data_IF_211277587140
#
_entry.id   IF_211277587140
#
_cell.length_a   1.000
_cell.length_b   1.000
_cell.length_c   1.000
_cell.angle_alpha   90.00
_cell.angle_beta   90.00
_cell.angle_gamma   90.00
#
_symmetry.space_group_name_H-M   'P 1'
#
loop_
_entity.id
_entity.type
_entity.pdbx_description
1 polymer ?
#
# COMPACT_ATOMS: atom_id res chain seq x y z
N UNK A 1 -37.21 63.87 -7.31
CA UNK A 1 -37.64 63.05 -6.10
C UNK A 1 -36.18 62.24 -6.42
N UNK A 2 -35.56 61.71 -5.75
CA UNK A 2 -34.09 60.86 -5.97
C UNK A 2 -35.20 59.64 -5.85
N UNK A 3 -33.98 58.75 -7.21
CA UNK A 3 -34.02 57.70 -7.50
C UNK A 3 -33.29 56.50 -6.18
N UNK A 4 -33.41 55.88 -5.89
CA UNK A 4 -32.92 54.72 -5.10
C UNK A 4 -32.12 54.12 -5.34
N UNK A 5 -30.77 53.93 -5.19
CA UNK A 5 -29.41 52.71 -5.72
C UNK A 5 -29.80 51.24 -5.34
N UNK A 6 -29.90 50.71 -5.80
CA UNK A 6 -30.14 49.28 -5.37
C UNK A 6 -28.34 48.40 -5.14
N UNK A 7 -27.93 48.52 -3.98
CA UNK A 7 -26.93 48.17 -3.22
C UNK A 7 -27.11 46.31 -4.16
N UNK A 8 -25.89 45.83 -4.69
CA UNK A 8 -25.45 44.60 -5.56
C UNK A 8 -24.64 44.52 -4.12
N UNK A 9 -25.16 43.13 -3.36
CA UNK A 9 -24.57 42.05 -2.43
C UNK A 9 -22.93 41.20 -3.08
N UNK A 10 -22.17 41.02 -2.16
CA UNK A 10 -21.17 40.43 -2.77
C UNK A 10 -21.34 38.58 -2.94
N UNK A 11 -21.72 38.52 -4.72
CA UNK A 11 -22.12 37.49 -4.95
C UNK A 11 -20.78 36.27 -4.30
N UNK A 12 -21.05 35.37 -3.68
CA UNK A 12 -20.37 34.28 -3.20
C UNK A 12 -20.12 33.45 -4.32
N UNK A 13 -19.18 33.46 -4.78
CA UNK A 13 -18.18 32.63 -6.13
C UNK A 13 -17.95 31.04 -4.95
N UNK A 14 -18.56 29.99 -5.24
CA UNK A 14 -18.59 28.80 -5.16
C UNK A 14 -17.58 28.47 -6.18
N UNK A 15 -16.17 28.14 -5.92
CA UNK A 15 -15.24 27.38 -6.79
C UNK A 15 -15.30 26.06 -6.15
N UNK A 16 -15.92 25.42 -7.23
CA UNK A 16 -16.13 23.98 -7.24
C UNK A 16 -14.63 23.43 -7.69
N UNK A 17 -13.55 23.16 -7.18
CA UNK A 17 -12.48 22.63 -7.26
C UNK A 17 -12.88 20.95 -7.43
N UNK A 18 -13.16 21.04 -8.99
CA UNK A 18 -13.51 19.51 -9.29
C UNK A 18 -11.67 19.19 -8.99
N UNK A 19 -11.82 18.01 -8.03
CA UNK A 19 -10.69 17.00 -8.03
C UNK A 19 -10.81 15.80 -8.93
N UNK A 20 -10.07 16.07 -10.12
CA UNK A 20 -10.06 15.17 -10.86
C UNK A 20 -9.70 13.50 -10.26
N UNK A 21 -10.03 12.85 -9.70
CA UNK A 21 -9.59 11.70 -9.96
C UNK A 21 -8.62 11.20 -11.30
N UNK A 22 -6.88 10.62 -11.35
CA UNK A 22 -6.92 10.32 -12.34
C UNK A 22 -6.99 9.12 -12.56
N UNK A 23 -7.59 9.16 -14.09
CA UNK A 23 -8.07 7.91 -14.77
C UNK A 23 -7.11 7.12 -14.91
N UNK A 24 -7.29 6.04 -14.37
CA UNK A 24 -6.56 4.76 -13.51
C UNK A 24 -6.52 4.32 -15.19
N UNK A 25 -4.83 3.60 -15.21
CA UNK A 25 -4.31 3.29 -16.27
C UNK A 25 -5.33 1.99 -16.48
N UNK A 26 -5.64 1.75 -17.71
CA UNK A 26 -6.44 0.62 -18.56
C UNK A 26 -5.93 -0.57 -18.26
N UNK A 27 -4.17 -0.83 -18.73
CA UNK A 27 -3.45 -2.22 -18.45
C UNK A 27 -2.24 -2.12 -17.20
N UNK A 28 -2.63 -2.63 -16.04
CA UNK A 28 -2.11 -2.76 -14.46
C UNK A 28 -0.54 -3.86 -14.20
N UNK A 29 -0.17 -3.66 -13.39
CA UNK A 29 0.85 -4.68 -12.98
C UNK A 29 0.04 -5.43 -12.08
N UNK A 30 -0.73 -6.65 -12.29
CA UNK A 30 -1.49 -7.53 -11.74
C UNK A 30 -0.45 -8.41 -10.58
N UNK A 31 0.64 -9.05 -11.19
CA UNK A 31 1.16 -10.04 -10.13
C UNK A 31 3.19 -9.71 -10.28
N UNK A 32 3.27 -10.18 -9.66
CA UNK A 32 4.93 -10.48 -9.34
C UNK A 32 5.40 -11.27 -9.21
N UNK A 33 6.38 -12.16 -9.39
CA UNK A 33 7.08 -13.33 -8.79
C UNK A 33 8.76 -13.00 -8.89
N UNK A 34 8.64 -12.16 -7.63
CA UNK A 34 10.55 -11.51 -7.51
C UNK A 34 11.35 -12.53 -7.10
N UNK A 35 11.02 -13.49 -6.38
CA UNK A 35 11.81 -14.00 -5.26
C UNK A 35 11.40 -15.75 -5.73
N UNK A 36 11.24 -16.42 -7.17
CA UNK A 36 10.93 -17.94 -7.12
C UNK A 36 11.88 -19.05 -6.45
N UNK A 37 11.08 -19.71 -5.99
CA UNK A 37 11.88 -21.00 -5.14
C UNK A 37 12.83 -21.72 -7.19
N UNK A 38 13.79 -22.43 -6.10
CA UNK A 38 14.60 -22.24 -5.03
C UNK A 38 15.25 -21.21 -5.03
N UNK A 39 15.16 -20.32 -3.43
CA UNK A 39 15.84 -19.27 -2.94
C UNK A 39 17.66 -18.96 -2.71
N UNK A 40 18.05 -20.74 -3.09
CA UNK A 40 19.16 -20.89 -2.89
C UNK A 40 19.65 -22.05 -3.27
N UNK A 41 20.52 -22.08 -4.61
CA UNK A 41 21.18 -20.85 -4.86
C UNK A 41 19.80 -20.17 -5.71
N UNK A 42 19.35 -18.95 -5.97
CA UNK A 42 18.75 -18.63 -6.75
C UNK A 42 18.60 -18.64 -8.41
N UNK A 43 17.46 -18.57 -8.53
CA UNK A 43 17.34 -19.06 -9.97
C UNK A 43 16.33 -17.49 -10.72
N UNK A 44 16.81 -16.22 -11.15
CA UNK A 44 16.53 -15.50 -11.67
C UNK A 44 15.53 -15.59 -12.80
N UNK A 45 16.07 -16.98 -13.64
CA UNK A 45 15.23 -17.04 -15.15
C UNK A 45 13.90 -17.60 -14.29
N UNK A 46 12.95 -17.60 -13.22
CA UNK A 46 12.30 -18.23 -12.89
C UNK A 46 11.14 -16.96 -12.72
N UNK A 47 11.30 -15.73 -12.52
CA UNK A 47 10.77 -14.51 -12.14
C UNK A 47 10.08 -14.41 -12.91
N UNK A 48 9.03 -13.54 -13.02
CA UNK A 48 7.87 -13.15 -13.70
C UNK A 48 6.49 -11.91 -13.23
N UNK A 49 6.35 -11.32 -14.24
CA UNK A 49 5.51 -10.11 -14.43
C UNK A 49 3.84 -10.14 -15.12
N UNK A 50 3.24 -10.33 -14.32
CA UNK A 50 1.95 -10.40 -15.12
C UNK A 50 1.16 -9.17 -15.31
N UNK A 51 1.13 -8.88 -16.46
CA UNK A 51 -0.23 -7.23 -16.95
C UNK A 51 -1.45 -8.17 -17.02
N UNK A 52 -2.57 -7.08 -16.73
CA UNK A 52 -3.92 -6.99 -16.17
C UNK A 52 -4.77 -6.19 -17.29
N UNK A 53 -5.20 -6.05 -18.19
CA UNK A 53 -6.23 -5.01 -19.31
C UNK A 53 -7.52 -5.47 -18.33
N UNK A 54 -7.93 -4.28 -17.34
CA UNK A 54 -9.59 -4.05 -16.78
C UNK A 54 -10.36 -3.47 -17.76
N UNK A 55 -9.89 -3.39 -18.77
CA UNK A 55 -10.89 -1.91 -19.54
C UNK A 55 -11.67 -3.10 -20.52
N UNK A 56 -12.70 -2.34 -21.38
CA UNK A 56 -13.45 -3.55 -22.13
C UNK A 56 -12.99 -3.83 -23.85
N UNK A 57 -11.75 -2.63 -24.30
CA UNK A 57 -11.30 -2.81 -25.43
C UNK A 57 -9.79 -4.16 -25.31
N UNK A 58 -9.57 -4.47 -26.25
CA UNK A 58 -8.00 -4.80 -26.28
C UNK A 58 -7.09 -3.85 -26.06
N UNK A 59 -5.97 -3.84 -26.15
CA UNK A 59 -4.86 -2.96 -26.33
C UNK A 59 -3.45 -3.58 -26.70
N UNK A 60 -3.18 -2.60 -28.21
CA UNK A 60 -1.96 -2.88 -28.15
C UNK A 60 -0.62 -2.37 -27.48
N UNK A 61 0.26 -3.31 -26.78
CA UNK A 61 1.69 -2.81 -25.97
C UNK A 61 2.65 -2.79 -27.15
N UNK A 62 2.45 -2.33 -28.66
CA UNK A 62 3.65 -2.24 -29.56
C UNK A 62 4.48 -1.13 -29.06
N UNK A 63 6.02 -1.27 -28.72
CA UNK A 63 6.65 -0.80 -28.93
C UNK A 63 6.36 0.11 -27.03
N UNK A 64 5.20 -0.72 -26.05
CA UNK A 64 5.70 -0.13 -24.51
C UNK A 64 7.00 -0.59 -24.03
N UNK A 65 7.15 -0.64 -22.88
CA UNK A 65 8.28 -1.33 -21.76
C UNK A 65 7.99 -1.49 -20.63
N UNK A 66 8.54 -2.42 -20.09
CA UNK A 66 9.08 -2.73 -18.96
C UNK A 66 10.12 -2.06 -18.47
N UNK A 67 9.93 -0.98 -16.94
CA UNK A 67 11.49 -0.13 -17.46
C UNK A 67 11.52 0.18 -15.57
N UNK A 68 12.75 0.35 -15.01
CA UNK A 68 13.04 0.44 -13.97
C UNK A 68 12.84 -1.23 -12.55
N UNK A 69 13.74 -1.90 -12.73
CA UNK A 69 14.27 -3.30 -12.40
C UNK A 69 14.50 -4.05 -13.12
N UNK A 70 13.72 -4.46 -14.27
CA UNK A 70 13.82 -5.19 -15.31
C UNK A 70 13.59 -4.58 -17.17
N UNK A 71 14.31 -4.21 -17.51
CA UNK A 71 14.33 -4.27 -19.49
C UNK A 71 13.59 -4.56 -20.33
N UNK A 72 12.60 -4.63 -20.87
CA UNK A 72 11.30 -5.46 -21.47
C UNK A 72 11.38 -3.97 -22.75
N UNK A 73 11.15 -4.40 -23.87
CA UNK A 73 10.24 -4.16 -24.90
C UNK A 73 9.18 -4.54 -25.68
N UNK A 74 8.13 -4.46 -25.55
CA UNK A 74 6.63 -5.26 -26.15
C UNK A 74 7.26 -5.11 -27.88
N UNK A 75 6.28 -5.76 -27.98
CA UNK A 75 7.15 -5.68 -30.23
C UNK A 75 5.74 -5.61 -30.90
N UNK A 76 5.07 -6.81 -30.75
CA UNK A 76 3.74 -7.25 -31.48
C UNK A 76 2.74 -8.40 -30.77
N UNK A 77 2.27 -7.47 -29.01
CA UNK A 77 1.78 -8.65 -28.57
C UNK A 77 0.23 -7.10 -27.88
N UNK A 78 -0.88 -7.93 -28.06
CA UNK A 78 -1.88 -6.99 -27.19
C UNK A 78 -2.80 -8.21 -26.42
N UNK A 79 -3.36 -7.96 -25.10
CA UNK A 79 -3.89 -7.68 -24.26
C UNK A 79 -5.49 -7.72 -24.46
N UNK A 80 -6.48 -8.54 -24.41
CA UNK A 80 -7.61 -8.47 -24.66
C UNK A 80 -8.36 -8.06 -23.79
N UNK A 81 -9.71 -7.34 -23.91
CA UNK A 81 -10.35 -6.62 -22.96
C UNK A 81 -10.50 -7.87 -21.39
N UNK A 82 -10.42 -7.90 -20.57
CA UNK A 82 -10.29 -8.45 -18.95
C UNK A 82 -9.17 -9.33 -19.22
N UNK A 83 -8.31 -9.33 -19.92
CA UNK A 83 -7.14 -10.61 -20.17
C UNK A 83 -5.70 -10.21 -19.34
N UNK A 84 -5.10 -11.48 -19.44
CA UNK A 84 -4.00 -10.88 -18.79
C UNK A 84 -2.99 -11.34 -20.09
N UNK A 85 -1.47 -10.76 -19.53
CA UNK A 85 -0.25 -11.07 -20.21
C UNK A 85 1.10 -11.25 -19.64
N UNK A 86 1.35 -12.33 -19.29
CA UNK A 86 3.01 -13.23 -18.84
C UNK A 86 3.93 -12.11 -19.49
N UNK A 87 4.98 -11.76 -18.90
CA UNK A 87 5.88 -11.37 -18.59
C UNK A 87 7.20 -11.89 -18.13
N UNK A 88 7.85 -13.03 -18.90
CA UNK A 88 8.79 -13.59 -18.15
C UNK A 88 9.69 -13.54 -18.31
N UNK A 89 11.26 -13.73 -16.91
CA UNK A 89 12.48 -13.01 -17.24
C UNK A 89 12.84 -14.45 -17.82
N UNK A 90 12.78 -15.60 -18.31
CA UNK A 90 13.01 -16.84 -19.32
C UNK A 90 11.52 -17.31 -19.66
N UNK A 91 11.16 -17.16 -20.69
CA UNK A 91 10.02 -17.66 -21.40
C UNK A 91 9.78 -19.08 -21.78
N UNK A 92 11.32 -19.27 -21.83
CA UNK A 92 11.58 -20.83 -22.37
C UNK A 92 11.36 -21.81 -20.75
N UNK A 93 11.91 -21.21 -20.23
CA UNK A 93 11.98 -21.51 -18.50
C UNK A 93 10.58 -21.75 -17.89
N UNK A 94 10.00 -20.68 -17.97
CA UNK A 94 8.67 -20.49 -17.86
C UNK A 94 7.96 -21.54 -18.31
N UNK A 95 8.13 -21.31 -19.44
CA UNK A 95 6.53 -22.38 -19.89
C UNK A 95 6.60 -23.73 -19.61
N UNK A 96 7.80 -24.66 -19.22
CA UNK A 96 8.47 -25.23 -18.72
C UNK A 96 7.83 -25.69 -17.32
N UNK A 97 7.95 -24.98 -16.79
CA UNK A 97 6.87 -24.85 -15.14
C UNK A 97 5.49 -24.83 -15.42
N UNK A 98 5.25 -23.81 -16.33
CA UNK A 98 3.77 -23.31 -16.52
C UNK A 98 3.20 -23.62 -17.96
N UNK A 99 3.10 -25.42 -18.18
CA UNK A 99 3.12 -25.96 -19.90
C UNK A 99 1.46 -25.05 -20.30
N UNK A 100 0.56 -25.01 -19.58
CA UNK A 100 -0.86 -24.40 -19.73
C UNK A 100 -0.82 -22.99 -20.35
N UNK A 101 -0.04 -21.93 -19.93
CA UNK A 101 -0.14 -20.90 -19.90
C UNK A 101 0.66 -20.26 -21.48
N UNK A 102 -0.50 -20.42 -22.53
CA UNK A 102 0.72 -19.81 -23.47
C UNK A 102 0.61 -17.92 -23.97
N UNK A 103 0.24 -17.61 -22.94
CA UNK A 103 0.12 -16.11 -22.80
C UNK A 103 1.10 -15.32 -22.53
N UNK A 104 2.29 -15.54 -22.80
CA UNK A 104 3.39 -15.41 -22.04
C UNK A 104 4.39 -14.65 -23.39
N UNK A 105 4.77 -13.65 -23.19
CA UNK A 105 6.34 -13.23 -23.87
C UNK A 105 7.35 -12.82 -22.50
N UNK A 106 8.22 -12.59 -22.72
CA UNK A 106 9.47 -12.60 -21.79
C UNK A 106 11.55 -12.30 -22.57
N UNK A 107 11.91 -13.07 -21.51
CA UNK A 107 13.33 -13.03 -21.99
C UNK A 107 13.87 -11.22 -21.91
N UNK A 108 13.57 -10.72 -20.49
CA UNK A 108 13.85 -9.70 -20.20
C UNK A 108 15.34 -9.38 -19.76
N UNK A 109 16.08 -8.40 -20.16
CA UNK A 109 17.33 -8.18 -19.44
C UNK A 109 17.46 -7.76 -17.93
N UNK A 110 18.51 -8.09 -17.17
CA UNK A 110 18.06 -7.77 -15.90
C UNK A 110 17.40 -9.11 -14.64
N UNK A 111 17.09 -8.52 -13.39
CA UNK A 111 16.06 -9.53 -12.70
C UNK A 111 15.64 -8.29 -11.63
N UNK A 112 14.78 -9.04 -11.45
CA UNK A 112 13.54 -8.04 -9.66
C UNK A 112 14.89 -8.70 -8.82
N UNK A 113 14.97 -7.17 -7.79
CA UNK A 113 15.43 -7.44 -6.34
C UNK A 113 14.56 -7.70 -5.95
N UNK A 114 15.21 -8.78 -4.80
CA UNK A 114 14.39 -9.64 -3.31
C UNK A 114 14.32 -8.38 -2.71
N UNK A 115 14.91 -7.73 -2.06
CA UNK A 115 14.75 -6.77 -1.45
C UNK A 115 13.96 -5.57 -1.58
N UNK A 116 13.58 -5.26 -3.36
CA UNK A 116 12.58 -4.42 -3.44
C UNK A 116 12.86 -3.72 -4.37
N UNK A 117 12.23 -3.07 -5.09
CA UNK A 117 12.82 -1.89 -6.02
C UNK A 117 11.52 -1.16 -6.71
N UNK A 118 11.87 -0.53 -7.40
CA UNK A 118 10.26 0.17 -8.57
C UNK A 118 10.23 -0.57 -9.18
N UNK A 119 8.88 -1.08 -10.06
CA UNK A 119 8.72 -1.70 -11.47
C UNK A 119 7.56 -0.46 -11.87
N UNK A 120 7.91 -0.39 -13.11
CA UNK A 120 6.77 0.73 -14.26
C UNK A 120 6.83 -0.14 -15.31
N UNK A 121 5.86 0.46 -15.93
CA UNK A 121 5.12 -0.11 -16.96
C UNK A 121 4.95 1.52 -17.62
N UNK A 122 5.66 1.25 -18.97
CA UNK A 122 5.41 2.76 -19.78
C UNK A 122 5.25 2.43 -21.31
N UNK A 123 4.34 3.52 -21.61
CA UNK A 123 4.07 3.23 -23.06
C UNK A 123 4.72 3.97 -24.10
N UNK A 124 4.12 3.50 -25.21
CA UNK A 124 5.14 3.83 -26.91
C UNK A 124 5.49 5.08 -26.27
N UNK A 125 4.50 5.69 -26.05
CA UNK A 125 4.94 7.41 -26.10
C UNK A 125 5.86 8.39 -24.85
N UNK A 126 6.20 6.57 -23.80
CA UNK A 126 7.66 7.24 -22.50
C UNK A 126 6.28 7.30 -21.41
N UNK A 127 5.06 7.77 -21.28
CA UNK A 127 4.25 7.88 -20.55
C UNK A 127 4.42 6.93 -19.21
N UNK A 128 4.92 6.93 -18.12
CA UNK A 128 4.75 5.99 -17.40
C UNK A 128 2.85 5.28 -16.70
N UNK A 129 2.36 4.39 -17.44
CA UNK A 129 1.09 4.09 -17.39
C UNK A 129 0.89 3.36 -15.81
N UNK A 130 1.52 2.39 -15.43
CA UNK A 130 1.67 2.25 -13.89
C UNK A 130 2.79 1.92 -13.64
N UNK A 131 2.81 1.78 -12.04
CA UNK A 131 4.48 1.42 -11.29
C UNK A 131 3.85 0.89 -9.86
N UNK A 132 4.69 -0.05 -9.28
CA UNK A 132 4.55 -0.94 -8.00
C UNK A 132 5.76 -0.95 -7.36
N UNK A 133 5.90 -0.18 -6.22
CA UNK A 133 7.13 -0.13 -5.60
C UNK A 133 7.62 -1.42 -4.44
N UNK A 134 7.62 -2.59 -4.95
CA UNK A 134 7.65 -3.91 -4.30
C UNK A 134 8.68 -3.67 -3.36
N UNK A 135 8.80 -4.81 -1.97
CA UNK A 135 9.91 -5.20 -1.67
C UNK A 135 9.54 -6.07 -0.49
N UNK A 136 10.57 -7.11 0.10
CA UNK A 136 10.41 -7.74 1.11
C UNK A 136 9.62 -7.55 1.84
N UNK A 137 9.61 -6.54 2.25
CA UNK A 137 8.81 -5.89 3.74
C UNK A 137 8.18 -4.66 3.55
N UNK A 138 7.58 -4.16 4.93
CA UNK A 138 6.53 -3.29 4.13
C UNK A 138 4.99 -3.66 4.60
N UNK A 139 3.94 -2.69 4.34
CA UNK A 139 2.70 -2.91 4.34
C UNK A 139 1.86 -4.69 4.00
N UNK A 140 2.94 -5.26 2.57
CA UNK A 140 2.57 -6.68 2.21
C UNK A 140 2.94 -7.52 2.90
N UNK A 141 3.81 -7.34 3.83
CA UNK A 141 4.62 -8.31 4.71
C UNK A 141 4.40 -8.35 5.77
N UNK A 142 4.59 -9.40 6.84
CA UNK A 142 4.41 -9.19 7.92
C UNK A 142 5.10 -9.26 8.86
N UNK A 143 5.39 -7.96 10.00
CA UNK A 143 6.39 -7.72 11.11
C UNK A 143 6.86 -9.34 11.60
N UNK A 144 7.68 -9.54 11.67
CA UNK A 144 8.11 -10.45 13.44
C UNK A 144 8.98 -10.51 14.01
N UNK A 145 9.19 -10.90 15.27
CA UNK A 145 10.21 -10.73 15.83
C UNK A 145 11.60 -11.72 15.42
N UNK A 146 12.45 -11.17 15.20
CA UNK A 146 13.80 -11.73 14.45
C UNK A 146 14.52 -13.06 14.92
N UNK A 147 15.35 -13.67 14.46
CA UNK A 147 16.18 -13.90 15.48
C UNK A 147 16.83 -13.25 16.20
N UNK A 148 18.15 -13.51 17.36
CA UNK A 148 18.93 -12.57 18.17
C UNK A 148 20.08 -12.43 17.30
N UNK A 149 20.44 -10.94 17.21
CA UNK A 149 21.18 -10.69 16.79
C UNK A 149 22.81 -11.66 16.61
N UNK A 150 23.80 -11.73 16.08
CA UNK A 150 25.16 -12.95 16.44
C UNK A 150 25.52 -12.10 17.29
N UNK A 151 26.35 -13.20 18.56
CA UNK A 151 26.92 -12.64 19.46
C UNK A 151 25.92 -11.83 20.33
N UNK A 152 24.97 -11.19 20.34
CA UNK A 152 24.46 -10.94 21.37
C UNK A 152 23.10 -11.56 22.12
N UNK A 153 22.51 -11.32 23.42
CA UNK A 153 22.09 -11.87 24.40
C UNK A 153 20.59 -12.16 23.44
N UNK A 154 20.02 -13.50 24.12
CA UNK A 154 18.66 -13.50 22.95
C UNK A 154 17.68 -13.29 23.31
N UNK A 155 17.53 -11.78 23.92
CA UNK A 155 16.56 -10.97 24.03
C UNK A 155 16.59 -9.69 23.53
N UNK A 156 17.53 -8.99 22.49
CA UNK A 156 18.39 -8.44 21.57
C UNK A 156 17.96 -8.95 20.47
N UNK A 157 16.54 -8.55 20.50
CA UNK A 157 15.90 -8.86 18.67
C UNK A 157 15.25 -7.86 18.14
N UNK A 158 15.65 -7.47 16.75
CA UNK A 158 14.87 -6.66 15.65
C UNK A 158 13.29 -7.33 15.20
N UNK A 159 12.77 -6.13 14.72
CA UNK A 159 11.53 -7.12 14.10
C UNK A 159 11.87 -7.00 12.45
N UNK A 160 11.52 -7.55 12.00
CA UNK A 160 11.51 -8.22 10.18
C UNK A 160 10.87 -8.80 9.79
N UNK A 161 10.62 -8.11 9.10
CA UNK A 161 9.92 -8.30 7.24
C UNK A 161 9.76 -9.64 7.00
N UNK A 162 8.31 -10.49 7.28
CA UNK A 162 8.55 -11.99 6.43
C UNK A 162 6.91 -12.14 5.19
N UNK A 163 7.76 -12.30 4.37
CA UNK A 163 6.60 -12.56 3.41
C UNK A 163 6.85 -13.90 2.63
N UNK A 164 5.79 -15.33 2.72
CA UNK A 164 6.32 -16.08 1.46
C UNK A 164 6.40 -15.72 -0.03
N UNK A 165 6.13 -14.32 -0.33
CA UNK A 165 6.82 -14.28 -1.80
C UNK A 165 7.96 -13.96 -1.75
N UNK A 166 8.83 -13.68 -0.81
CA UNK A 166 10.10 -13.96 -0.97
C UNK A 166 10.91 -15.38 -0.68
N UNK A 167 10.85 -16.05 -1.60
CA UNK A 167 11.72 -17.15 -1.94
C UNK A 167 11.26 -18.67 -1.52
N UNK A 168 10.03 -18.07 -1.10
CA UNK A 168 9.02 -18.74 0.16
C UNK A 168 7.80 -19.65 -1.61
N UNK A 169 7.73 -18.98 -2.46
CA UNK A 169 6.90 -19.92 -3.66
C UNK A 169 5.59 -19.08 -3.96
N UNK A 170 5.28 -18.26 -3.37
CA UNK A 170 4.46 -16.94 -4.12
C UNK A 170 4.85 -15.91 -4.12
N UNK A 171 3.90 -15.54 -5.49
CA UNK A 171 3.94 -14.38 -5.60
C UNK A 171 3.40 -13.15 -5.42
N UNK A 172 3.76 -11.75 -5.13
CA UNK A 172 2.69 -11.05 -4.74
C UNK A 172 1.39 -10.52 -5.85
N UNK A 173 0.46 -11.05 -5.29
CA UNK A 173 -1.18 -10.16 -6.24
C UNK A 173 -1.80 -9.09 -5.93
N UNK A 174 -1.97 -8.28 -6.77
CA UNK A 174 -2.96 -7.20 -6.91
C UNK A 174 -4.44 -7.81 -6.15
N UNK A 175 -5.01 -7.00 -5.23
CA UNK A 175 -6.20 -7.26 -4.51
C UNK A 175 -7.37 -6.54 -5.42
N UNK A 176 -7.58 -5.16 -5.57
CA UNK A 176 -8.18 -4.67 -5.72
C UNK A 176 -7.97 -3.96 -6.96
N UNK A 177 -7.99 -3.67 -8.13
CA UNK A 177 -7.39 -3.35 -9.37
C UNK A 177 -8.59 -1.71 -9.31
N UNK A 178 -9.09 -1.61 -8.78
CA UNK A 178 -10.09 -0.40 -9.50
C UNK A 178 -9.22 0.53 -7.80
N UNK A 179 -8.35 0.37 -6.89
CA UNK A 179 -7.91 1.37 -6.48
C UNK A 179 -6.12 1.51 -6.74
N UNK A 180 -5.56 2.45 -5.99
CA UNK A 180 -3.72 2.49 -6.42
C UNK A 180 -3.40 1.08 -6.19
N UNK A 181 -2.20 1.25 -7.09
CA UNK A 181 -1.79 -0.14 -6.96
C UNK A 181 -0.04 0.02 -6.68
N UNK A 182 -0.03 1.79 -6.09
CA UNK A 182 1.69 1.51 -5.69
C UNK A 182 1.11 1.60 -4.08
N UNK A 183 0.12 0.77 -3.33
CA UNK A 183 -0.13 0.75 -2.20
C UNK A 183 -0.05 -1.09 -1.39
N UNK A 184 1.49 -1.18 -0.90
CA UNK A 184 1.53 -2.39 -0.60
C UNK A 184 -0.12 -3.11 0.27
N UNK A 185 -0.85 -2.01 1.05
CA UNK A 185 -2.15 -2.65 1.75
C UNK A 185 -3.08 -3.36 0.71
N UNK A 186 -3.10 -2.84 -0.89
CA UNK A 186 -3.76 -3.52 -1.99
C UNK A 186 -2.88 -4.88 -2.95
N UNK A 187 -1.93 -5.01 -1.83
CA UNK A 187 -1.48 -6.01 -2.57
C UNK A 187 -1.27 -7.54 -1.46
N UNK A 188 -1.37 -8.78 -1.82
CA UNK A 188 -1.25 -9.91 -0.61
C UNK A 188 -0.31 -10.84 -1.27
N UNK A 189 0.41 -11.93 -1.00
CA UNK A 189 0.81 -12.51 -1.19
C UNK A 189 -0.13 -13.89 -1.76
N UNK A 190 -0.01 -14.62 -2.95
CA UNK A 190 -0.79 -15.30 -3.64
C UNK A 190 -1.21 -17.20 -2.78
N UNK A 191 -2.37 -17.38 -3.42
CA UNK A 191 -2.87 -18.36 -2.39
C UNK A 191 -2.09 -19.80 -2.73
N UNK A 192 -1.85 -20.05 -4.29
CA UNK A 192 -1.15 -21.18 -4.80
C UNK A 192 0.40 -21.16 -4.31
N UNK A 193 1.18 -22.26 -4.40
CA UNK A 193 2.60 -21.57 -4.77
C UNK A 193 2.49 -21.43 -6.42
N UNK A 194 3.77 -20.70 -7.13
CA UNK A 194 4.13 -20.80 -8.18
C UNK A 194 2.90 -19.21 -9.02
N UNK A 195 2.21 -18.77 -7.63
CA UNK A 195 0.88 -17.79 -8.68
C UNK A 195 0.01 -18.29 -9.17
N UNK A 196 -0.54 -17.23 -9.54
CA UNK A 196 -2.08 -17.16 -10.72
C UNK A 196 -1.54 -16.83 -11.95
N UNK A 197 -0.59 -17.52 -12.38
CA UNK A 197 0.10 -16.61 -13.81
C UNK A 197 -0.64 -17.20 -14.84
N UNK A 198 -1.42 -16.12 -15.90
CA UNK A 198 -2.85 -16.03 -16.80
C UNK A 198 -3.73 -16.67 -16.38
N UNK A 199 -4.15 -16.61 -15.11
CA UNK A 199 -5.68 -16.22 -14.43
C UNK A 199 -5.92 -15.26 -13.58
N UNK A 200 -7.61 -15.15 -13.35
CA UNK A 200 -7.52 -13.76 -12.19
C UNK A 200 -6.62 -14.56 -11.00
N UNK A 201 -6.10 -13.22 -10.19
CA UNK A 201 -5.83 -13.67 -9.06
C UNK A 201 -6.27 -14.05 -8.19
N UNK A 202 -5.79 -15.27 -7.27
CA UNK A 202 -6.14 -15.64 -5.65
C UNK A 202 -7.02 -14.95 -5.15
N UNK A 203 -6.07 -13.71 -5.11
CA UNK A 203 -6.76 -12.59 -4.01
C UNK A 203 -7.08 -11.78 -4.47
N UNK A 204 -7.81 -11.40 -5.72
CA UNK A 204 -8.69 -10.41 -6.36
C UNK A 204 -9.88 -10.40 -5.64
N UNK A 205 -10.16 -9.49 -5.33
CA UNK A 205 -11.50 -8.91 -4.90
C UNK A 205 -12.01 -7.38 -4.91
N UNK A 206 -13.26 -7.28 -5.02
CA UNK A 206 -13.47 -5.82 -5.34
C UNK A 206 -14.03 -4.94 -4.07
N UNK A 207 -13.86 -5.35 -2.77
CA UNK A 207 -14.02 -5.15 -1.87
C UNK A 207 -12.66 -6.19 -0.77
N UNK A 208 -11.83 -4.82 -0.16
CA UNK A 208 -10.86 -4.71 0.67
C UNK A 208 -10.97 -4.19 1.77
N UNK A 209 -10.41 -4.77 2.80
CA UNK A 209 -10.38 -4.14 3.78
C UNK A 209 -9.96 -1.91 4.15
N UNK A 210 -10.53 -0.96 4.78
CA UNK A 210 -9.70 0.01 4.58
C UNK A 210 -8.11 0.40 4.35
N UNK A 211 -8.06 1.02 3.31
CA UNK A 211 -6.37 1.23 3.33
C UNK A 211 -6.21 2.26 4.27
N UNK A 212 -4.78 2.07 5.40
CA UNK A 212 -4.71 3.39 6.13
C UNK A 212 -3.54 4.19 5.67
N UNK A 213 -3.20 5.02 5.44
CA UNK A 213 -2.11 5.78 4.73
C UNK A 213 -1.79 6.83 5.44
N UNK A 214 -0.27 7.36 4.82
CA UNK A 214 0.17 8.64 5.81
C UNK A 214 -0.39 9.11 6.77
N UNK A 215 -0.33 7.95 7.79
CA UNK A 215 -0.90 8.05 9.35
C UNK A 215 0.74 9.19 10.14
N UNK A 216 0.17 10.06 10.96
CA UNK A 216 1.02 11.06 11.42
C UNK A 216 0.71 11.33 12.50
N UNK A 217 1.23 11.63 13.41
CA UNK A 217 1.19 12.41 14.98
C UNK A 217 1.54 13.70 14.77
N UNK A 218 1.18 15.67 15.49
CA UNK A 218 1.38 16.51 15.78
C UNK A 218 0.76 16.90 17.03
N UNK A 219 1.60 17.71 17.90
CA UNK A 219 3.10 18.00 16.99
C UNK A 219 4.19 16.85 17.53
N UNK A 220 5.20 16.78 16.85
CA UNK A 220 6.28 15.86 16.22
C UNK A 220 6.95 15.67 17.84
N UNK A 221 7.12 16.32 18.57
CA UNK A 221 7.39 16.66 19.68
C UNK A 221 6.57 17.10 20.56
N UNK A 222 5.31 16.08 21.25
CA UNK A 222 4.56 17.18 22.28
C UNK A 222 5.22 17.89 23.78
N UNK A 223 4.85 18.39 24.15
CA UNK A 223 5.04 19.18 25.25
C UNK A 223 3.87 18.53 26.42
N UNK A 224 4.14 18.48 27.32
CA UNK A 224 3.43 17.43 28.84
C UNK A 224 2.17 18.14 28.72
N UNK A 225 2.05 19.16 28.05
CA UNK A 225 0.45 20.34 28.32
C UNK A 225 -0.10 20.35 26.68
N UNK A 226 0.45 19.77 25.77
CA UNK A 226 0.16 19.88 24.56
C UNK A 226 -1.09 18.72 24.28
N UNK A 227 -1.97 18.77 23.98
CA UNK A 227 -2.62 17.58 22.94
C UNK A 227 -1.71 17.01 22.00
N UNK A 228 -2.27 15.55 21.44
CA UNK A 228 -1.75 15.47 20.20
C UNK A 228 -2.56 15.20 19.38
N UNK A 229 -2.62 15.58 18.53
CA UNK A 229 -3.39 15.24 17.17
C UNK A 229 -2.41 13.66 16.33
N UNK A 230 -3.48 12.85 15.95
CA UNK A 230 -3.25 12.03 14.89
C UNK A 230 -3.90 11.99 14.13
N UNK A 231 -3.56 11.91 12.73
CA UNK A 231 -4.21 11.90 11.45
C UNK A 231 -3.89 10.28 10.59
N UNK A 232 -4.83 10.00 10.08
CA UNK A 232 -4.53 8.86 8.74
C UNK A 232 -5.41 9.27 7.38
N UNK A 233 -4.76 8.69 6.22
CA UNK A 233 -5.95 9.26 5.11
C UNK A 233 -6.39 7.53 4.86
N UNK A 234 -7.72 7.97 4.69
CA UNK A 234 -8.54 6.51 4.82
C UNK A 234 -8.88 6.38 3.31
N UNK A 235 -8.50 5.05 2.32
CA UNK A 235 -8.94 4.92 1.26
C UNK A 235 -9.58 3.44 1.28
N UNK A 236 -11.15 3.65 0.36
CA UNK A 236 -11.67 2.57 0.55
C UNK A 236 -13.05 2.93 -0.28
N UNK A 237 -12.80 1.50 -1.34
CA UNK A 237 -13.75 1.62 -2.19
C UNK A 237 -15.54 1.90 -1.49
N UNK A 238 -15.68 1.68 -0.11
CA UNK A 238 -16.92 1.99 0.32
C UNK A 238 -17.10 3.59 1.57
N UNK A 239 -18.55 3.75 0.81
CA UNK A 239 -18.04 5.00 1.89
C UNK A 239 -18.17 5.16 3.35
N UNK A 240 -17.77 5.84 4.28
CA UNK A 240 -17.56 6.25 5.81
C UNK A 240 -16.77 5.13 6.52
N UNK A 241 -15.84 4.81 6.35
CA UNK A 241 -15.23 3.58 7.03
C UNK A 241 -15.33 4.18 8.28
N UNK A 242 -15.54 2.95 9.57
CA UNK A 242 -15.12 3.36 11.19
C UNK A 242 -13.56 3.50 11.12
N UNK A 243 -13.25 4.40 11.83
CA UNK A 243 -12.02 5.11 12.34
C UNK A 243 -11.55 5.26 13.40
N UNK A 244 -10.88 4.40 14.08
CA UNK A 244 -10.38 4.48 15.85
C UNK A 244 -8.96 4.88 15.92
N UNK A 245 -8.31 5.46 16.56
CA UNK A 245 -7.03 5.70 17.19
C UNK A 245 -7.06 4.58 18.26
N UNK A 246 -5.78 4.04 18.57
CA UNK A 246 -5.71 2.95 19.93
C UNK A 246 -4.09 3.33 20.52
N UNK A 247 -4.34 4.22 21.39
CA UNK A 247 -3.08 4.22 22.44
C UNK A 247 -3.29 3.66 23.95
N UNK A 248 -1.68 4.02 24.79
CA UNK A 248 -1.65 3.93 25.39
C UNK A 248 -0.15 4.42 26.35
N UNK A 249 -0.14 4.35 27.26
CA UNK A 249 1.44 4.42 28.15
C UNK A 249 1.61 3.53 27.38
N UNK A 250 3.30 3.38 27.05
CA UNK A 250 4.11 2.24 26.96
C UNK A 250 4.21 1.47 28.12
N UNK A 251 3.89 -0.03 27.90
CA UNK A 251 3.48 -1.07 29.01
C UNK A 251 2.27 -1.09 30.01
N UNK A 252 1.59 0.18 29.44
CA UNK A 252 -0.14 -0.03 30.01
C UNK A 252 -0.52 -1.34 30.02
N UNK A 253 -1.71 -2.22 30.32
CA UNK A 253 -2.38 -3.20 29.99
C UNK A 253 -3.45 -3.11 28.85
N UNK A 254 -3.97 -1.77 29.13
CA UNK A 254 -5.19 -1.87 27.43
C UNK A 254 -5.30 -0.69 26.89
N UNK A 255 -5.44 -0.73 25.72
CA UNK A 255 -5.56 0.62 24.85
C UNK A 255 -7.25 1.25 25.14
N UNK A 256 -6.81 2.51 25.50
CA UNK A 256 -7.61 3.59 25.33
C UNK A 256 -8.16 3.52 23.56
N UNK A 257 -9.22 4.13 23.37
CA UNK A 257 -9.80 4.05 22.12
C UNK A 257 -10.25 5.93 21.74
N UNK A 258 -10.16 6.48 20.78
CA UNK A 258 -10.67 7.45 20.52
C UNK A 258 -11.27 7.48 18.97
N UNK A 259 -12.49 7.63 18.49
CA UNK A 259 -12.97 7.93 17.23
C UNK A 259 -12.04 8.79 16.17
N UNK A 260 -11.52 8.86 15.25
CA UNK A 260 -11.28 9.75 14.16
C UNK A 260 -12.51 9.77 12.99
N UNK A 261 -12.55 11.35 13.05
CA UNK A 261 -13.42 11.99 12.55
C UNK A 261 -12.73 12.56 10.98
N UNK A 262 -13.09 12.68 9.55
CA UNK A 262 -13.20 13.32 8.45
C UNK A 262 -13.96 14.52 8.85
N UNK A 263 -14.58 15.71 9.44
CA UNK A 263 -15.46 16.40 10.38
C UNK A 263 -14.59 17.83 9.98
N UNK A 264 -13.93 17.84 8.84
CA UNK A 264 -13.37 19.09 8.96
C UNK A 264 -12.72 19.72 10.40
N UNK A 265 -12.46 19.24 11.52
CA UNK A 265 -11.78 19.60 12.94
C UNK A 265 -11.19 18.61 12.86
N UNK A 266 -10.58 18.28 14.63
CA UNK A 266 -9.40 17.70 15.20
C UNK A 266 -7.99 17.29 14.08
N UNK A 267 -7.63 18.87 13.22
CA UNK A 267 -6.62 18.63 12.64
C UNK A 267 -6.80 18.10 11.44
N UNK A 268 -7.69 17.30 10.87
CA UNK A 268 -8.20 16.56 9.90
C UNK A 268 -8.56 16.98 8.57
N UNK A 269 -8.13 18.46 8.15
CA UNK A 269 -8.50 19.22 6.98
C UNK A 269 -9.62 19.63 6.59
N UNK A 270 -10.34 19.27 5.17
CA UNK A 270 -11.88 19.76 5.19
C UNK A 270 -12.55 18.33 5.22
N UNK A 271 -13.71 18.09 5.96
CA UNK A 271 -14.50 17.40 6.01
C UNK A 271 -15.26 16.85 4.61
N UNK A 272 -14.76 15.50 4.50
CA UNK A 272 -15.33 14.54 3.70
C UNK A 272 -14.32 14.67 3.00
N UNK A 273 -12.66 14.61 2.64
CA UNK A 273 -11.54 14.83 1.99
C UNK A 273 -10.52 13.66 1.99
N UNK A 274 -11.04 12.70 3.12
CA UNK A 274 -10.89 11.66 3.41
C UNK A 274 -9.26 11.31 4.48
N UNK A 275 -8.79 12.38 4.46
CA UNK A 275 -7.88 12.68 6.33
C UNK A 275 -9.25 12.78 7.45
N UNK A 276 -8.57 11.83 8.35
CA UNK A 276 -9.44 11.28 9.42
C UNK A 276 -8.28 11.84 10.91
N UNK A 277 -9.11 12.55 11.43
CA UNK A 277 -8.53 13.10 12.60
C UNK A 277 -9.00 12.80 14.01
N UNK A 278 -7.91 12.34 14.83
CA UNK A 278 -8.55 12.48 16.35
C UNK A 278 -7.35 13.21 17.23
N UNK A 279 -7.73 13.95 18.43
CA UNK A 279 -7.09 14.58 19.33
C UNK A 279 -7.12 14.43 20.67
N UNK A 280 -5.94 13.47 20.66
CA UNK A 280 -5.42 12.61 22.06
C UNK A 280 -5.17 13.84 23.53
N UNK A 281 -5.33 13.29 24.97
CA UNK A 281 -5.07 14.31 25.83
C UNK A 281 -3.29 14.42 25.85
N UNK A 282 -3.34 15.43 26.50
CA UNK A 282 -2.28 15.75 27.01
C UNK A 282 -1.43 14.44 27.92
N UNK A 283 -0.22 14.29 27.90
CA UNK A 283 0.45 12.93 28.66
C UNK A 283 1.55 13.93 29.41
N UNK A 284 2.19 13.18 30.87
CA UNK A 284 2.82 13.67 31.76
C UNK A 284 4.50 13.73 30.37
N UNK A 285 5.46 14.17 31.26
CA UNK A 285 6.55 14.80 30.48
C UNK A 285 7.22 13.15 30.67
N UNK A 286 8.33 13.45 29.78
CA UNK A 286 8.76 11.66 29.62
C UNK A 286 7.88 10.35 29.30
N UNK A 287 6.68 10.87 29.10
CA UNK A 287 5.67 9.78 28.93
C UNK A 287 6.01 9.24 27.52
N UNK A 288 6.01 7.84 27.14
CA UNK A 288 6.46 7.37 25.55
C UNK A 288 4.48 6.80 25.23
N UNK A 289 4.09 7.52 24.58
CA UNK A 289 2.52 6.12 24.02
C UNK A 289 3.34 5.85 23.32
N UNK A 290 2.38 4.82 22.43
CA UNK A 290 2.09 3.76 21.40
C UNK A 290 0.79 3.89 21.00
N UNK A 291 0.61 3.74 19.74
CA UNK A 291 -0.47 3.91 19.10
C UNK A 291 -0.96 3.18 17.77
N UNK A 292 -2.26 3.05 17.64
CA UNK A 292 -2.45 2.50 16.73
C UNK A 292 -3.46 2.87 15.94
N UNK A 293 -3.90 2.94 14.59
CA UNK A 293 -4.94 3.03 13.69
C UNK A 293 -5.43 1.90 13.21
N UNK A 294 -6.85 1.83 13.68
CA UNK A 294 -8.31 0.50 13.37
C UNK A 294 -8.84 1.20 12.37
N UNK A 295 -9.25 0.54 11.52
CA UNK A 295 -10.40 0.92 10.30
C UNK A 295 -11.24 -0.42 9.62
N UNK A 296 -12.49 0.11 10.14
CA UNK A 296 -13.71 -1.29 9.48
C UNK A 296 -14.31 -0.71 8.58
N UNK A 297 -14.86 -1.37 7.01
CA UNK A 297 -15.70 -1.09 6.43
C UNK A 297 -16.59 -0.88 6.97
N UNK A 298 -17.90 -0.64 5.69
CA UNK A 298 -19.73 -1.13 6.36
C UNK A 298 -19.80 -2.59 6.08
N UNK A 299 -18.85 -3.66 5.71
CA UNK A 299 -18.63 -5.04 5.30
C UNK A 299 -18.28 -5.53 6.17
N UNK A 300 -17.38 -5.18 7.76
CA UNK A 300 -17.23 -5.85 8.62
C UNK A 300 -15.53 -6.17 8.11
N UNK A 301 -15.03 -6.06 7.03
CA UNK A 301 -13.37 -6.17 6.66
C UNK A 301 -12.31 -4.97 7.93
N UNK A 302 -11.42 -5.43 8.15
CA UNK A 302 -11.05 -4.53 9.12
C UNK A 302 -9.37 -4.46 8.69
N UNK A 303 -8.89 -3.43 8.98
CA UNK A 303 -7.48 -3.35 8.85
C UNK A 303 -6.80 -2.35 10.41
N UNK A 304 -5.50 -2.60 10.36
CA UNK A 304 -4.60 -1.82 11.52
C UNK A 304 -3.41 -1.00 11.00
N UNK A 305 -3.06 -0.31 11.27
CA UNK A 305 -1.64 0.09 11.10
C UNK A 305 -1.29 1.07 12.45
N UNK A 306 -0.06 0.55 12.33
CA UNK A 306 1.13 -0.69 11.93
C UNK A 306 -0.28 -1.86 11.88
N UNK A 307 0.62 -2.89 11.28
CA UNK A 307 -0.13 -4.33 11.20
C UNK A 307 0.42 -5.13 12.03
N UNK A 308 -0.36 -6.52 12.71
CA UNK A 308 -0.21 -7.33 13.92
C UNK A 308 1.38 -7.58 13.51
N UNK A 309 1.37 -8.29 14.44
CA UNK A 309 2.75 -8.89 14.66
C UNK A 309 3.17 -10.09 14.73
N UNK A 310 1.96 -11.22 14.27
CA UNK A 310 1.79 -12.15 14.02
C UNK A 310 0.07 -12.88 13.70
N UNK A 311 0.14 -14.14 13.33
CA UNK A 311 -0.99 -14.42 12.80
C UNK A 311 -2.32 -14.49 13.77
N UNK A 312 -2.17 -14.18 15.19
CA UNK A 312 -3.17 -13.97 15.89
C UNK A 312 -3.22 -12.49 16.49
N UNK A 313 -3.53 -11.51 15.46
CA UNK A 313 -3.49 -10.31 15.36
C UNK A 313 -3.01 -9.39 16.66
N UNK A 314 -1.65 -10.16 17.12
CA UNK A 314 -1.07 -9.10 18.36
C UNK A 314 -0.89 -8.10 17.76
N UNK A 315 -0.72 -6.98 18.31
CA UNK A 315 -0.32 -6.02 18.39
C UNK A 315 0.70 -5.53 19.12
N UNK A 316 1.75 -5.52 18.41
CA UNK A 316 3.16 -5.47 19.25
C UNK A 316 4.17 -4.93 18.60
N UNK A 317 4.50 -4.09 17.27
CA UNK A 317 5.37 -3.62 16.68
C UNK A 317 4.40 -1.56 15.99
N UNK A 318 3.69 -1.28 16.64
CA UNK A 318 2.93 0.10 17.22
C UNK A 318 4.17 1.29 16.72
N UNK A 319 3.25 2.60 16.31
CA UNK A 319 3.71 3.76 16.67
C UNK A 319 3.90 4.38 17.53
N UNK A 320 5.07 5.47 17.72
CA UNK A 320 5.63 5.84 19.06
C UNK A 320 5.30 7.34 19.03
N UNK A 321 5.03 8.03 20.03
CA UNK A 321 5.78 9.50 20.31
C UNK A 321 5.81 9.56 22.00
N UNK A 322 7.14 10.75 22.29
CA UNK A 322 7.62 10.17 23.30
C UNK A 322 7.19 12.03 23.60
N UNK A 323 6.65 12.71 24.88
CA UNK A 323 6.66 13.55 25.39
C UNK A 323 7.50 14.03 25.75
N UNK A 324 8.22 15.54 25.93
CA UNK A 324 9.36 15.99 25.96
C UNK A 324 9.22 17.79 26.42
N UNK A 325 9.54 18.08 27.37
CA UNK A 325 9.49 19.55 27.73
C UNK A 325 10.53 19.99 27.25
N UNK A 326 11.63 19.42 27.38
CA UNK A 326 12.93 20.10 26.65
C UNK A 326 12.95 21.21 25.48
N UNK A 327 13.25 21.96 25.42
CA UNK A 327 13.49 23.00 24.48
C UNK A 327 14.85 22.37 24.30
N UNK A 328 14.53 21.95 22.83
CA UNK A 328 15.73 21.82 22.28
C UNK A 328 16.44 23.23 21.65
N UNK A 329 17.13 23.67 22.26
CA UNK A 329 18.54 24.60 21.90
C UNK A 329 19.22 24.09 20.94
N UNK A 330 18.95 24.52 19.81
CA UNK A 330 19.68 24.25 18.64
C UNK A 330 21.20 24.20 18.34
#
# INVERSE_FOLDING_TARGET
>A
MRCPLLRRGPGVVLILVLVGFPAQAQVVINEIMYHPPPAVPEVPAFEWVELFNRGSNSVDLSGWRLDQGVAFTFTNVAIPAGGCLVVAANRAAFQTHHPGISNVVGDWTGRLRNLGEKLSLVDAAGREVDSVSYAAEGDWALRRIGEPFPGQPGWWRGWQGVTPADGGGKSIELRNAALAHDQGQNWAPSGPDGGTPGQPNSMATNNIPPMILEVTHYPAVPQSTDPVTVTARIVDETANPAVNVHYRLDGAPAFEVSPMLDDGQHGDGLAGDGLYGAVLPAQGDKSVVEFYVAAVDAAGLRRTWPGPTDDLGTQGANALYQVDNFGYGG
#
